data_IF_279997398221
#
_entry.id   IF_279997398221
#
_cell.length_a   1.000
_cell.length_b   1.000
_cell.length_c   1.000
_cell.angle_alpha   90.00
_cell.angle_beta   90.00
_cell.angle_gamma   90.00
#
_symmetry.space_group_name_H-M   'P 1'
#
loop_
_entity.id
_entity.type
_entity.pdbx_description
1 polymer ?
#
# COMPACT_ATOMS: atom_id res chain seq x y z
N UNK A 1 17.54 -9.75 -31.91
CA UNK A 1 16.33 -10.30 -30.62
C UNK A 1 17.18 -10.06 -29.25
N UNK A 2 16.19 -8.59 -29.18
CA UNK A 2 16.87 -8.14 -27.91
C UNK A 2 15.27 -7.28 -27.14
N UNK A 3 14.13 -7.54 -27.18
CA UNK A 3 12.96 -6.74 -27.14
C UNK A 3 13.12 -6.83 -25.12
N UNK A 4 14.29 -5.93 -25.24
CA UNK A 4 14.15 -5.18 -23.67
C UNK A 4 12.94 -4.70 -23.25
N UNK A 5 11.94 -5.00 -22.76
CA UNK A 5 10.63 -4.88 -22.25
C UNK A 5 11.37 -4.05 -20.90
N UNK A 6 11.52 -2.63 -20.86
CA UNK A 6 11.77 -2.00 -19.44
C UNK A 6 10.87 -2.62 -18.86
N UNK A 7 11.29 -3.07 -17.54
CA UNK A 7 10.25 -3.79 -16.67
C UNK A 7 9.80 -2.56 -15.88
N UNK A 8 8.31 -2.28 -16.15
CA UNK A 8 7.86 -1.16 -15.56
C UNK A 8 8.25 -1.01 -14.07
N UNK A 9 8.33 -0.16 -13.20
CA UNK A 9 8.21 0.18 -11.98
C UNK A 9 7.24 -0.22 -11.23
N UNK A 10 7.29 -1.05 -10.78
CA UNK A 10 5.88 -1.63 -10.06
C UNK A 10 5.62 -1.07 -8.66
N UNK A 11 4.91 -0.74 -8.14
CA UNK A 11 4.36 -0.19 -6.86
C UNK A 11 3.12 -0.88 -6.67
N UNK A 12 3.86 -1.38 -5.20
CA UNK A 12 2.07 -1.80 -4.27
C UNK A 12 1.71 -0.90 -3.63
N UNK A 13 0.24 -0.78 -3.62
CA UNK A 13 -0.22 0.34 -2.69
C UNK A 13 -1.21 -0.55 -1.64
N UNK A 14 -1.06 -0.25 -0.57
CA UNK A 14 -1.84 -0.61 0.78
C UNK A 14 -2.97 0.08 0.90
N UNK A 15 -3.82 -0.15 1.06
CA UNK A 15 -5.34 0.07 1.27
C UNK A 15 -6.05 -0.36 2.93
N UNK A 16 -5.89 0.35 3.96
CA UNK A 16 -6.09 -0.54 4.98
C UNK A 16 -7.65 -0.09 4.99
N UNK A 17 -8.40 0.53 5.09
CA UNK A 17 -9.53 0.38 5.44
C UNK A 17 -10.48 1.02 4.03
N UNK A 18 -11.69 0.89 4.73
CA UNK A 18 -12.75 1.93 3.49
C UNK A 18 -12.73 3.69 3.63
N UNK A 19 -12.22 3.72 4.76
CA UNK A 19 -11.98 5.77 4.65
C UNK A 19 -10.88 6.02 3.84
N UNK A 20 -10.10 5.32 3.20
CA UNK A 20 -9.21 5.78 2.27
C UNK A 20 -9.70 5.66 1.04
N UNK A 21 -10.58 4.66 0.40
CA UNK A 21 -11.11 4.30 -0.87
C UNK A 21 -10.91 5.39 -1.51
N UNK A 22 -11.77 6.15 -0.92
CA UNK A 22 -12.77 7.39 -2.01
C UNK A 22 -11.28 8.50 -2.57
N UNK A 23 -9.89 8.18 -1.54
CA UNK A 23 -9.19 9.13 -2.59
C UNK A 23 -7.92 8.55 -3.19
N UNK A 24 -8.51 7.16 -3.28
CA UNK A 24 -7.58 6.28 -4.48
C UNK A 24 -8.37 6.60 -5.74
N UNK A 25 -9.27 6.72 -5.99
CA UNK A 25 -10.80 6.27 -6.53
C UNK A 25 -10.29 7.73 -7.87
N UNK A 26 -9.61 7.32 -9.09
CA UNK A 26 -9.02 7.83 -9.49
C UNK A 26 -7.82 8.33 -10.53
N UNK A 27 -6.79 7.42 -9.00
CA UNK A 27 -5.44 7.39 -9.65
C UNK A 27 -5.12 5.95 -9.64
N UNK A 28 -5.66 4.84 -9.21
CA UNK A 28 -5.29 3.57 -9.69
C UNK A 28 -6.36 3.06 -10.90
N UNK A 29 -5.51 2.46 -11.61
CA UNK A 29 -6.14 1.48 -12.79
C UNK A 29 -6.12 0.76 -12.35
N UNK A 30 -7.34 -0.28 -12.54
CA UNK A 30 -7.78 -1.68 -12.32
C UNK A 30 -7.44 -2.69 -13.10
N UNK A 31 -6.52 -1.82 -14.40
CA UNK A 31 -5.62 -3.65 -15.04
C UNK A 31 -4.14 -3.16 -14.90
N UNK A 32 -3.54 -2.37 -13.96
CA UNK A 32 -1.98 -2.28 -13.53
C UNK A 32 -1.78 -2.02 -12.58
N UNK A 33 -3.26 -1.71 -11.46
CA UNK A 33 -2.57 -1.13 -9.85
C UNK A 33 -2.16 -2.33 -9.28
N UNK A 34 -1.28 -2.53 -8.48
CA UNK A 34 -1.45 -3.74 -7.56
C UNK A 34 -1.70 -3.17 -6.51
N UNK A 35 -2.35 -3.74 -5.77
CA UNK A 35 -3.48 -3.82 -4.47
C UNK A 35 -3.06 -4.49 -3.44
N UNK A 36 -2.50 -3.98 -1.84
CA UNK A 36 -2.93 -5.07 -0.93
C UNK A 36 -3.69 -4.32 -0.12
N UNK A 37 -4.49 -5.15 0.77
CA UNK A 37 -5.67 -4.50 1.73
C UNK A 37 -5.54 -5.43 3.03
N UNK A 38 -5.74 -5.49 4.22
CA UNK A 38 -6.07 -6.45 5.16
C UNK A 38 -7.82 -6.52 5.00
N UNK A 39 -8.49 -5.29 4.57
CA UNK A 39 -9.75 -5.27 4.76
C UNK A 39 -10.35 -6.23 3.51
N UNK A 40 -11.56 -7.28 4.05
CA UNK A 40 -12.43 -7.87 2.85
C UNK A 40 -13.23 -7.11 2.26
N UNK A 41 -13.61 -5.98 2.88
CA UNK A 41 -15.26 -5.66 2.57
C UNK A 41 -13.98 -4.48 1.04
N UNK A 42 -12.74 -3.86 1.43
CA UNK A 42 -12.04 -3.02 0.57
C UNK A 42 -11.46 -4.38 -0.57
N UNK A 43 -11.15 -5.45 -0.45
CA UNK A 43 -10.87 -6.67 -1.08
C UNK A 43 -12.27 -6.89 -2.33
N UNK A 44 -13.25 -7.09 -1.61
CA UNK A 44 -14.91 -7.25 -2.45
C UNK A 44 -14.60 -6.10 -3.34
N UNK A 45 -14.70 -4.71 -2.98
CA UNK A 45 -14.60 -3.61 -3.50
C UNK A 45 -13.95 -3.37 -4.65
N UNK A 46 -12.43 -3.88 -4.78
CA UNK A 46 -11.83 -3.39 -4.96
C UNK A 46 -12.11 -4.84 -6.50
N UNK A 47 -12.36 -5.55 -6.22
CA UNK A 47 -12.11 -6.89 -7.22
C UNK A 47 -13.75 -6.39 -7.81
N UNK A 48 -14.93 -6.16 -7.25
CA UNK A 48 -15.59 -5.76 -8.36
C UNK A 48 -15.55 -4.57 -8.94
N UNK A 49 -14.94 -3.99 -9.08
CA UNK A 49 -14.35 -2.56 -10.07
C UNK A 49 -13.10 -3.09 -10.72
N UNK A 50 -12.90 -4.52 -11.07
CA UNK A 50 -12.27 -4.50 -12.17
C UNK A 50 -10.81 -4.85 -11.50
N UNK A 51 -10.20 -4.61 -10.39
CA UNK A 51 -8.90 -4.61 -9.67
C UNK A 51 -8.39 -6.28 -10.42
N UNK A 52 -7.12 -6.17 -11.03
CA UNK A 52 -6.73 -7.96 -11.22
C UNK A 52 -5.58 -8.33 -10.03
N UNK A 53 -4.62 -7.13 -9.58
CA UNK A 53 -4.33 -7.33 -9.00
C UNK A 53 -3.95 -7.24 -7.28
N UNK A 54 -5.06 -7.79 -6.94
CA UNK A 54 -5.26 -7.38 -5.49
C UNK A 54 -5.15 -8.44 -4.54
N UNK A 55 -3.86 -8.47 -3.84
CA UNK A 55 -3.36 -8.89 -2.63
C UNK A 55 -4.34 -8.85 -1.26
N UNK A 56 -5.21 -9.60 -0.75
CA UNK A 56 -6.01 -9.82 0.53
C UNK A 56 -5.39 -10.41 1.64
N UNK A 57 -5.05 -10.16 2.53
CA UNK A 57 -4.45 -10.52 3.83
C UNK A 57 -5.19 -10.50 5.22
N UNK A 58 -4.82 -10.53 6.26
CA UNK A 58 -5.27 -10.19 7.14
C UNK A 58 -4.02 -9.57 8.55
N UNK A 59 -4.21 -8.94 9.01
CA UNK A 59 -3.17 -8.46 10.45
C UNK A 59 -2.69 -9.24 11.04
N UNK A 60 -3.57 -10.51 11.51
CA UNK A 60 -2.79 -11.69 12.01
C UNK A 60 -1.36 -12.55 10.59
N UNK A 61 -1.63 -12.38 9.40
CA UNK A 61 -1.18 -13.14 8.83
C UNK A 61 0.47 -13.11 8.56
N UNK A 62 1.42 -14.02 8.70
CA UNK A 62 3.07 -13.39 8.64
C UNK A 62 3.27 -13.30 7.35
N UNK A 63 3.17 -13.21 6.08
CA UNK A 63 3.45 -12.34 5.50
C UNK A 63 2.37 -12.71 4.17
N UNK A 64 2.57 -11.95 3.02
CA UNK A 64 1.90 -12.15 1.85
C UNK A 64 2.45 -12.60 0.67
N UNK A 65 1.79 -13.82 0.11
CA UNK A 65 2.59 -14.19 -0.84
C UNK A 65 2.22 -13.16 -2.34
N UNK A 66 3.30 -12.11 -2.43
CA UNK A 66 3.48 -11.70 -3.42
C UNK A 66 3.79 -12.38 -4.85
N UNK A 67 3.08 -12.08 -5.97
CA UNK A 67 3.33 -12.71 -7.38
C UNK A 67 4.31 -12.04 -7.97
N UNK A 68 4.42 -10.57 -7.89
CA UNK A 68 5.81 -9.55 -8.30
C UNK A 68 6.32 -9.23 -7.70
N UNK A 69 7.57 -8.26 -8.13
CA UNK A 69 8.66 -7.65 -7.59
C UNK A 69 8.52 -6.14 -7.68
N UNK A 70 8.20 -5.47 -6.30
CA UNK A 70 8.12 -3.93 -5.99
C UNK A 70 9.51 -3.09 -5.91
N UNK A 71 9.04 -2.14 -6.74
CA UNK A 71 10.21 -0.93 -6.70
C UNK A 71 10.23 -0.02 -5.28
N UNK A 72 9.14 -0.06 -4.65
CA UNK A 72 8.39 0.54 -3.70
C UNK A 72 7.20 0.16 -3.21
N UNK A 73 6.56 0.22 -1.79
CA UNK A 73 5.49 -0.21 -1.33
C UNK A 73 4.99 1.17 -0.71
N UNK A 74 3.64 1.50 -1.09
CA UNK A 74 3.16 2.76 -0.11
C UNK A 74 2.23 2.04 0.56
N UNK A 75 2.14 2.41 1.78
CA UNK A 75 1.22 2.43 3.08
C UNK A 75 0.38 3.10 3.36
N UNK A 76 -0.78 3.71 3.26
CA UNK A 76 -1.53 4.58 3.80
C UNK A 76 -1.82 4.40 4.80
N UNK A 77 -1.95 5.07 5.66
CA UNK A 77 -1.79 5.32 7.37
C UNK A 77 -3.98 4.92 7.50
N UNK A 78 -4.03 4.15 8.22
CA UNK A 78 -5.66 3.72 8.84
C UNK A 78 -5.38 4.37 9.76
N UNK A 79 -7.23 4.85 9.64
CA UNK A 79 -7.25 5.49 11.01
C UNK A 79 -6.65 5.24 12.16
N UNK A 80 -6.64 3.99 12.42
CA UNK A 80 -6.24 3.35 13.61
C UNK A 80 -4.83 2.76 13.10
N UNK A 81 -3.72 3.48 13.91
CA UNK A 81 -2.45 3.11 14.07
C UNK A 81 -2.13 2.15 14.53
N UNK A 82 -2.69 1.13 15.10
CA UNK A 82 -2.11 -0.08 15.57
C UNK A 82 -2.37 -0.95 14.49
N UNK A 83 -3.77 -0.63 13.11
CA UNK A 83 -4.13 -1.99 12.23
C UNK A 83 -2.68 -1.41 11.19
N UNK A 84 -2.67 -0.11 11.40
CA UNK A 84 -1.31 0.72 10.17
C UNK A 84 0.26 0.00 10.32
N UNK A 85 0.31 -0.61 11.83
CA UNK A 85 1.67 -1.04 12.14
C UNK A 85 1.34 -2.84 12.18
N UNK A 86 0.23 -2.67 12.06
CA UNK A 86 -0.02 -4.71 11.43
C UNK A 86 0.49 -4.65 9.71
N UNK A 87 -0.20 -4.02 9.66
CA UNK A 87 0.05 -4.12 8.11
C UNK A 87 1.40 -3.91 7.63
N UNK A 88 2.32 -2.85 8.42
CA UNK A 88 3.84 -2.48 8.47
C UNK A 88 4.20 -3.73 8.04
N UNK A 89 4.10 -4.66 9.28
CA UNK A 89 4.59 -5.31 9.65
C UNK A 89 4.40 -6.68 8.43
N UNK A 90 3.17 -7.32 8.18
CA UNK A 90 2.63 -8.11 7.27
C UNK A 90 3.94 -7.58 6.26
N UNK A 91 3.47 -6.64 5.92
CA UNK A 91 4.31 -6.23 4.40
C UNK A 91 5.51 -5.60 4.90
N UNK A 92 6.63 -5.81 5.47
CA UNK A 92 7.90 -6.08 5.36
C UNK A 92 8.50 -7.31 5.71
N UNK A 93 7.52 -7.97 6.52
CA UNK A 93 7.87 -9.69 5.55
C UNK A 93 7.62 -10.22 4.50
N UNK A 94 6.24 -9.56 3.91
CA UNK A 94 6.74 -9.92 2.25
C UNK A 94 6.97 -9.60 1.54
N UNK A 95 8.17 -8.60 1.22
CA UNK A 95 8.47 -7.78 -0.05
C UNK A 95 10.48 -7.24 1.03
N UNK A 96 11.22 -6.65 0.21
CA UNK A 96 12.26 -6.10 0.43
C UNK A 96 12.34 -5.08 -0.05
N UNK A 97 11.02 -4.47 -0.72
CA UNK A 97 11.32 -2.79 -1.03
C UNK A 97 10.80 -2.41 0.22
N UNK A 98 11.45 -0.70 -0.09
CA UNK A 98 11.30 0.00 0.51
C UNK A 98 9.75 0.52 0.94
N UNK A 99 9.02 0.59 1.98
CA UNK A 99 8.01 0.64 2.74
C UNK A 99 7.93 2.49 2.94
N UNK A 100 7.16 3.08 2.30
CA UNK A 100 6.64 4.70 2.19
C UNK A 100 5.03 4.48 2.84
N UNK A 101 5.49 5.22 4.11
CA UNK A 101 4.16 5.70 5.09
C UNK A 101 3.41 6.71 4.82
N UNK A 102 2.37 6.55 3.88
CA UNK A 102 1.20 7.98 3.57
C UNK A 102 0.74 8.47 4.97
N UNK A 103 1.11 9.49 5.74
CA UNK A 103 -0.25 10.04 6.92
C UNK A 103 -0.55 11.48 6.54
N UNK A 104 -1.73 11.58 7.02
CA UNK A 104 -2.49 12.97 7.06
C UNK A 104 -2.48 13.21 8.81
N UNK A 105 -2.47 12.36 9.46
CA UNK A 105 -1.94 12.64 11.06
C UNK A 105 -0.77 12.87 11.38
N UNK A 106 -0.66 14.12 11.86
CA UNK A 106 0.28 14.97 12.61
C UNK A 106 0.35 14.22 14.01
N UNK A 107 -0.37 13.30 14.73
CA UNK A 107 -0.11 12.92 16.11
C UNK A 107 0.80 12.41 16.52
N UNK A 108 1.47 11.66 15.84
CA UNK A 108 2.36 10.61 15.85
C UNK A 108 3.90 10.88 15.05
N UNK A 109 4.85 10.54 16.38
CA UNK A 109 5.89 11.15 15.48
C UNK A 109 6.89 10.16 14.49
N UNK A 110 7.36 10.74 13.65
CA UNK A 110 8.05 9.90 12.35
C UNK A 110 8.87 8.72 12.94
N UNK A 111 9.64 9.06 14.02
CA UNK A 111 10.85 7.72 14.37
C UNK A 111 9.78 6.66 14.60
N UNK A 112 8.50 6.73 15.38
CA UNK A 112 7.33 5.67 15.66
C UNK A 112 7.52 4.64 14.19
N UNK A 113 6.93 5.30 12.72
CA UNK A 113 6.51 4.34 11.89
C UNK A 113 8.41 3.88 11.20
N UNK A 114 9.17 4.78 11.61
CA UNK A 114 10.92 3.92 11.04
C UNK A 114 11.43 2.71 12.08
N UNK A 115 10.71 2.80 13.59
CA UNK A 115 10.91 2.15 14.51
C UNK A 115 10.00 0.62 13.88
N UNK A 116 9.08 0.77 14.01
CA UNK A 116 8.00 -0.07 13.11
C UNK A 116 8.68 -0.76 11.60
N UNK A 117 9.39 -0.49 10.81
CA UNK A 117 10.29 -0.39 9.18
C UNK A 117 10.19 -0.11 8.33
N UNK A 118 9.13 1.58 8.50
CA UNK A 118 9.30 2.12 7.66
C UNK A 118 10.57 2.64 7.28
N UNK A 119 10.74 3.52 5.69
CA UNK A 119 11.91 3.36 5.08
C UNK A 119 11.78 4.89 5.11
N UNK A 120 10.44 5.48 4.55
CA UNK A 120 10.03 6.95 4.24
C UNK A 120 8.74 7.03 5.44
N UNK A 121 8.45 8.32 6.04
CA UNK A 121 7.44 8.69 6.02
C UNK A 121 6.74 9.90 4.97
N UNK A 122 5.94 9.99 5.19
CA UNK A 122 5.09 11.18 3.78
C UNK A 122 3.89 12.15 4.85
N UNK A 123 4.06 13.14 5.31
CA UNK A 123 2.93 14.03 5.57
C UNK A 123 2.27 14.75 4.72
N UNK A 124 1.02 14.16 4.50
CA UNK A 124 1.04 14.78 3.35
C UNK A 124 -0.44 15.35 4.07
N UNK A 125 -0.74 16.87 3.39
CA UNK A 125 -1.99 18.00 3.99
C UNK A 125 -3.05 17.93 2.98
N UNK A 126 -3.06 17.07 1.74
CA UNK A 126 -3.61 16.61 1.09
C UNK A 126 -3.51 14.92 0.92
N UNK A 127 -5.50 14.52 0.62
CA UNK A 127 -6.02 12.98 0.84
C UNK A 127 -5.25 12.51 -0.35
N UNK A 128 -4.73 13.63 -1.63
CA UNK A 128 -4.24 13.25 -2.96
C UNK A 128 -2.71 12.37 -3.10
N UNK A 129 -2.86 11.02 -3.02
CA UNK A 129 -1.73 10.24 -3.07
C UNK A 129 -0.77 9.69 -4.37
N UNK A 130 -2.08 10.31 -5.60
CA UNK A 130 -1.42 10.49 -6.85
C UNK A 130 0.04 10.65 -6.83
N UNK A 131 0.98 11.56 -6.49
CA UNK A 131 2.33 11.91 -6.36
C UNK A 131 2.86 11.05 -6.00
N UNK A 132 2.77 9.64 -5.17
CA UNK A 132 3.36 8.51 -4.90
C UNK A 132 3.30 7.52 -5.95
N UNK A 133 1.85 7.23 -6.40
CA UNK A 133 1.64 6.12 -7.33
C UNK A 133 2.57 6.27 -8.60
N UNK A 134 2.54 7.51 -9.05
CA UNK A 134 3.29 8.07 -10.81
C UNK A 134 4.43 8.12 -10.99
#
# INVERSE_FOLDING_TARGET
MLNGQIEKESVLVCVPDQDVLPELEGYLNPEHSYVATPDSQVSEWLRYHGFKNVYSFSNHDSFIPLSAKFEKVILIESRHIADTFDSLKVLRNSTIAPIIVVTTTHAYPMRLYYSMGAKLVIYSKSKNISYFIL
#
